data_IF_475341769843
#
_entry.id   IF_475341769843
#
_cell.length_a   1.000
_cell.length_b   1.000
_cell.length_c   1.000
_cell.angle_alpha   90.00
_cell.angle_beta   90.00
_cell.angle_gamma   90.00
#
_symmetry.space_group_name_H-M   'P 1'
#
loop_
_entity.id
_entity.type
_entity.pdbx_description
1 polymer ?
#
# COMPACT_ATOMS: atom_id res chain seq x y z
N UNK A 1 -4.51 11.30 4.76
CA UNK A 1 -3.89 9.72 4.65
C UNK A 1 -2.52 9.93 4.14
N UNK A 2 -1.93 10.73 2.81
CA UNK A 2 -1.14 10.41 1.81
C UNK A 2 0.36 11.73 3.07
N UNK A 3 -0.41 12.22 3.22
CA UNK A 3 0.58 13.59 4.57
C UNK A 3 1.25 12.81 5.88
N UNK A 4 0.38 11.92 5.73
CA UNK A 4 0.02 11.53 7.69
C UNK A 4 0.70 10.14 7.61
N UNK A 5 1.18 9.64 5.89
CA UNK A 5 2.29 8.18 6.35
C UNK A 5 3.34 8.66 5.53
N UNK A 6 3.30 10.36 5.50
CA UNK A 6 4.95 10.40 5.24
C UNK A 6 4.80 10.01 3.76
N UNK A 7 3.56 10.64 2.72
CA UNK A 7 3.97 9.99 1.18
C UNK A 7 3.77 11.30 0.66
N UNK A 8 4.79 11.73 -0.22
CA UNK A 8 4.25 12.52 -1.55
C UNK A 8 4.86 12.06 -3.22
N UNK A 9 3.84 11.56 -3.62
CA UNK A 9 3.77 10.74 -5.05
C UNK A 9 2.11 10.51 -5.59
N UNK A 10 2.28 10.62 -7.41
CA UNK A 10 1.12 10.63 -7.81
C UNK A 10 -0.08 9.24 -7.52
N UNK A 11 -1.37 9.22 -7.86
CA UNK A 11 -1.67 8.50 -7.82
C UNK A 11 -2.57 7.79 -9.06
N UNK A 12 -1.13 8.27 -10.13
CA UNK A 12 -1.54 7.57 -11.31
C UNK A 12 0.05 6.25 -11.71
N UNK A 13 -0.01 5.39 -11.34
CA UNK A 13 1.35 4.54 -11.46
C UNK A 13 1.18 4.02 -10.01
N UNK A 14 2.34 3.43 -9.63
CA UNK A 14 3.12 2.36 -8.66
C UNK A 14 4.35 2.98 -8.25
N UNK A 15 4.65 4.03 -7.42
CA UNK A 15 5.88 4.65 -6.90
C UNK A 15 6.15 3.56 -6.11
N UNK A 16 7.67 3.06 -5.86
CA UNK A 16 8.67 2.63 -5.16
C UNK A 16 9.34 3.62 -3.92
N UNK A 17 8.79 3.47 -2.34
CA UNK A 17 9.37 4.44 -1.40
C UNK A 17 10.07 3.40 -0.82
N UNK A 18 11.17 3.74 0.13
CA UNK A 18 12.48 3.18 0.45
C UNK A 18 12.42 3.77 2.20
N UNK A 19 11.81 3.19 3.03
CA UNK A 19 11.78 3.10 4.64
C UNK A 19 13.49 3.08 5.19
N UNK A 20 13.58 4.00 5.98
CA UNK A 20 14.70 3.61 7.42
C UNK A 20 14.36 3.37 8.20
N UNK A 21 14.59 2.62 9.18
CA UNK A 21 14.85 2.63 10.81
C UNK A 21 15.49 3.56 11.62
N UNK A 22 14.08 3.97 12.16
CA UNK A 22 14.49 5.76 12.95
C UNK A 22 15.97 5.37 13.70
N UNK A 23 17.28 4.27 13.69
CA UNK A 23 18.27 3.99 14.18
C UNK A 23 19.30 5.19 13.20
N UNK A 24 19.30 5.48 12.30
CA UNK A 24 19.91 6.59 11.50
C UNK A 24 19.46 7.56 11.52
N UNK A 25 19.00 8.26 12.41
CA UNK A 25 19.00 9.98 12.78
C UNK A 25 19.49 10.52 14.12
N UNK A 26 20.65 9.74 13.66
CA UNK A 26 22.09 10.94 15.04
C UNK A 26 23.09 11.81 13.69
N UNK A 27 22.04 12.85 13.89
CA UNK A 27 22.90 14.15 13.32
C UNK A 27 21.84 15.14 13.25
N UNK A 28 21.68 15.89 14.05
CA UNK A 28 20.89 17.48 13.88
C UNK A 28 18.99 17.79 13.09
N UNK A 29 19.11 17.48 14.48
CA UNK A 29 17.45 19.20 14.92
C UNK A 29 16.32 18.36 14.98
N UNK A 30 15.69 18.75 16.11
CA UNK A 30 14.41 19.00 16.40
C UNK A 30 13.62 17.91 17.05
N UNK A 31 13.13 18.12 18.56
CA UNK A 31 11.80 17.08 19.20
C UNK A 31 11.11 16.71 18.41
N UNK A 32 10.91 16.71 16.45
CA UNK A 32 9.58 16.16 16.27
C UNK A 32 9.87 14.66 15.39
N UNK A 33 10.48 14.07 15.24
CA UNK A 33 10.75 12.97 14.77
C UNK A 33 9.10 12.00 14.17
N UNK A 34 8.99 11.88 13.53
CA UNK A 34 7.34 11.41 12.86
C UNK A 34 7.43 9.91 13.27
N UNK A 35 6.54 9.98 13.96
CA UNK A 35 6.00 7.99 14.26
C UNK A 35 6.30 6.98 13.47
N UNK A 36 6.72 7.67 11.86
CA UNK A 36 6.69 6.78 10.87
C UNK A 36 8.01 6.99 10.60
N UNK A 37 8.61 5.65 9.92
CA UNK A 37 9.56 5.08 9.38
C UNK A 37 10.26 6.79 8.46
N UNK A 38 11.18 7.47 8.48
CA UNK A 38 11.64 8.34 7.54
C UNK A 38 11.93 7.36 6.08
N UNK A 39 11.77 8.08 4.72
CA UNK A 39 11.47 7.35 3.87
C UNK A 39 11.91 8.15 2.81
N UNK A 40 12.53 7.86 1.77
CA UNK A 40 12.56 8.20 0.39
C UNK A 40 11.98 7.70 -1.15
N UNK A 41 11.54 8.53 -2.12
CA UNK A 41 11.04 8.12 -3.35
C UNK A 41 12.17 7.92 -3.61
N UNK A 42 12.29 6.15 -4.48
CA UNK A 42 13.47 5.66 -5.01
C UNK A 42 13.21 5.52 -6.88
N UNK A 43 11.65 5.39 -7.19
CA UNK A 43 11.50 5.48 -8.50
C UNK A 43 10.04 5.85 -8.34
N UNK A 44 9.40 6.93 -9.35
CA UNK A 44 7.98 7.05 -9.51
C UNK A 44 7.36 6.10 -10.96
N UNK A 45 5.99 5.94 -10.58
CA UNK A 45 5.39 5.43 -11.59
C UNK A 45 6.45 4.12 -12.31
N UNK A 46 6.85 2.86 -11.37
CA UNK A 46 7.91 1.83 -11.80
C UNK A 46 6.82 0.91 -12.02
N UNK A 47 7.42 0.51 -13.15
CA UNK A 47 7.14 -0.86 -13.86
C UNK A 47 7.07 -2.14 -13.41
N UNK A 48 6.62 -2.80 -13.49
CA UNK A 48 6.99 -5.08 -12.34
C UNK A 48 8.53 -4.71 -12.51
N UNK A 49 9.62 -4.87 -13.34
CA UNK A 49 11.03 -5.19 -13.11
C UNK A 49 11.35 -4.20 -12.66
N UNK A 50 11.11 -2.81 -12.59
CA UNK A 50 11.41 -2.03 -11.31
C UNK A 50 11.00 -2.52 -10.01
N UNK A 51 10.00 -2.69 -10.00
CA UNK A 51 9.70 -3.14 -8.86
C UNK A 51 9.94 -4.68 -8.27
N UNK A 52 10.30 -5.16 -9.25
CA UNK A 52 10.85 -7.06 -8.60
C UNK A 52 12.82 -6.85 -8.47
N UNK A 53 13.05 -6.16 -8.91
CA UNK A 53 14.42 -5.64 -8.84
C UNK A 53 14.71 -4.43 -7.73
N UNK A 54 13.67 -3.64 -7.33
CA UNK A 54 13.63 -2.82 -5.70
C UNK A 54 13.57 -3.84 -4.51
N UNK A 55 12.77 -5.80 -4.72
CA UNK A 55 12.19 -5.94 -3.60
C UNK A 55 13.45 -5.92 -2.47
N UNK A 56 13.02 -5.89 -1.30
CA UNK A 56 13.96 -6.50 -0.28
C UNK A 56 13.59 -7.02 0.43
N UNK A 57 13.99 -7.81 1.49
CA UNK A 57 13.57 -8.95 2.52
C UNK A 57 12.29 -8.76 3.02
N UNK A 58 12.38 -7.31 3.34
CA UNK A 58 10.71 -7.05 3.89
C UNK A 58 9.87 -5.34 3.05
N UNK A 59 9.15 -6.13 2.22
CA UNK A 59 8.04 -5.32 0.92
C UNK A 59 7.02 -5.07 1.37
N UNK A 60 6.38 -3.98 1.58
CA UNK A 60 4.87 -3.63 1.69
C UNK A 60 4.18 -2.87 0.30
N UNK A 61 3.00 -3.61 -0.04
CA UNK A 61 2.51 -3.01 -0.99
C UNK A 61 0.94 -2.29 -0.16
N UNK A 62 1.10 -0.89 -0.26
CA UNK A 62 -0.14 0.00 0.26
C UNK A 62 -0.68 0.12 -1.04
N UNK A 63 -1.72 -0.34 -0.87
CA UNK A 63 -3.35 -0.05 -1.88
C UNK A 63 -4.51 0.69 -1.06
N UNK A 64 -5.47 1.30 -1.91
CA UNK A 64 -6.42 2.46 -2.05
C UNK A 64 -7.67 1.89 -2.74
N UNK A 65 -8.52 1.50 -2.05
CA UNK A 65 -9.64 1.14 -3.22
C UNK A 65 -9.86 1.98 -4.40
N UNK A 66 -10.46 1.49 -5.44
CA UNK A 66 -10.27 2.15 -6.68
C UNK A 66 -11.48 2.25 -7.60
N UNK A 67 -12.23 3.42 -7.83
CA UNK A 67 -13.35 3.38 -7.71
C UNK A 67 -14.51 2.90 -6.91
N UNK A 68 -15.50 2.88 -7.62
CA UNK A 68 -16.77 3.04 -6.50
C UNK A 68 -17.03 1.44 -6.06
N UNK A 69 -16.53 0.42 -6.65
CA UNK A 69 -17.03 -1.22 -6.59
C UNK A 69 -15.95 -1.69 -5.50
N UNK A 70 -15.31 -1.10 -5.07
CA UNK A 70 -14.34 -1.69 -4.14
C UNK A 70 -13.26 -2.30 -4.62
N UNK A 71 -12.42 -2.33 -5.62
CA UNK A 71 -11.32 -2.92 -5.92
C UNK A 71 -9.69 -2.31 -5.32
N UNK A 72 -9.34 -3.44 -4.77
CA UNK A 72 -8.00 -3.07 -4.24
C UNK A 72 -6.84 -3.50 -5.03
N UNK A 73 -6.98 -4.34 -5.91
CA UNK A 73 -6.25 -5.10 -6.81
C UNK A 73 -7.08 -5.64 -7.87
N UNK A 74 -6.59 -5.11 -9.08
CA UNK A 74 -7.18 -5.70 -10.02
C UNK A 74 -6.33 -6.19 -11.50
N UNK A 75 -7.07 -6.72 -12.62
CA UNK A 75 -6.27 -7.05 -13.80
C UNK A 75 -5.45 -6.00 -14.76
N UNK A 76 -5.83 -4.65 -14.62
CA UNK A 76 -5.56 -3.81 -15.44
C UNK A 76 -3.79 -3.03 -14.58
N UNK A 77 -3.25 -3.43 -13.48
CA UNK A 77 -2.35 -2.78 -12.91
C UNK A 77 -1.24 -3.82 -12.93
N UNK A 78 -1.03 -4.51 -14.19
CA UNK A 78 0.04 -5.16 -14.11
C UNK A 78 1.82 -4.84 -13.36
N UNK A 79 1.65 -3.34 -12.90
CA UNK A 79 3.01 -3.21 -12.09
C UNK A 79 2.64 -4.05 -10.91
N UNK A 80 1.43 -4.33 -10.39
CA UNK A 80 1.51 -5.42 -9.20
C UNK A 80 1.32 -6.48 -9.47
N UNK A 81 1.90 -7.37 -10.06
CA UNK A 81 1.57 -8.96 -10.77
C UNK A 81 1.19 -9.92 -9.28
N UNK A 82 1.14 -10.75 -9.54
CA UNK A 82 1.28 -12.19 -8.85
C UNK A 82 2.64 -12.17 -7.98
N UNK A 83 3.61 -12.30 -8.94
CA UNK A 83 5.13 -12.62 -8.46
C UNK A 83 5.31 -11.22 -7.65
N UNK A 84 5.20 -10.20 -7.78
CA UNK A 84 5.37 -9.14 -6.81
C UNK A 84 4.61 -9.13 -5.40
N UNK A 85 3.26 -9.71 -5.28
CA UNK A 85 2.43 -10.01 -4.74
C UNK A 85 2.69 -11.04 -3.36
N UNK A 86 3.02 -12.00 -4.12
CA UNK A 86 3.80 -13.15 -3.51
C UNK A 86 5.54 -12.81 -2.02
N UNK A 87 5.62 -11.70 -2.63
CA UNK A 87 7.25 -11.15 -1.50
C UNK A 87 6.58 -10.14 -0.77
N UNK A 88 5.39 -9.72 -0.76
CA UNK A 88 5.13 -8.46 -0.04
C UNK A 88 3.72 -8.51 1.08
N UNK A 89 3.70 -8.14 1.97
CA UNK A 89 2.48 -7.69 3.04
C UNK A 89 1.68 -6.64 2.00
N UNK A 90 0.19 -6.80 2.53
CA UNK A 90 -0.54 -5.65 1.70
C UNK A 90 -1.55 -5.03 2.66
N UNK A 91 -1.15 -3.61 2.78
CA UNK A 91 -1.59 -3.14 3.46
C UNK A 91 -3.01 -1.94 3.21
N UNK A 92 -4.28 -2.48 3.04
CA UNK A 92 -4.96 -1.24 2.59
C UNK A 92 -5.49 -0.11 3.42
N UNK A 93 -5.79 1.07 2.80
CA UNK A 93 -5.35 2.15 3.37
C UNK A 93 -7.01 2.81 2.47
N UNK A 94 -7.70 3.63 3.36
CA UNK A 94 -8.90 4.47 2.45
C UNK A 94 -8.97 5.91 3.27
N UNK A 95 -9.69 6.84 2.54
CA UNK A 95 -10.62 7.95 3.45
C UNK A 95 -12.30 7.32 3.90
N UNK A 96 -12.18 7.77 4.79
CA UNK A 96 -13.70 7.51 5.29
C UNK A 96 -14.73 7.53 4.12
N UNK A 97 -15.22 8.25 3.79
CA UNK A 97 -15.99 8.91 2.59
C UNK A 97 -15.78 7.82 1.14
N UNK A 98 -14.22 7.18 1.21
CA UNK A 98 -14.50 6.12 0.04
C UNK A 98 -14.59 5.20 0.15
N UNK A 99 -15.05 4.42 1.61
CA UNK A 99 -15.21 3.46 2.12
C UNK A 99 -17.05 3.49 2.49
N UNK A 100 -17.05 4.25 3.11
CA UNK A 100 -18.54 4.84 3.29
C UNK A 100 -19.42 3.91 2.05
N UNK A 101 -19.42 4.42 0.78
CA UNK A 101 -19.94 3.82 -0.24
C UNK A 101 -19.61 2.39 -0.92
N UNK A 102 -18.67 1.47 0.17
CA UNK A 102 -17.96 0.21 -0.34
C UNK A 102 -18.15 -0.45 0.58
N UNK A 103 -19.60 -1.41 0.55
CA UNK A 103 -19.78 -2.73 1.29
C UNK A 103 -19.02 -3.49 1.25
N UNK A 104 -18.07 -4.15 0.27
CA UNK A 104 -16.97 -5.12 0.21
C UNK A 104 -15.81 -4.33 -0.48
N UNK A 105 -14.59 -4.60 -0.32
CA UNK A 105 -13.55 -5.13 -1.02
C UNK A 105 -13.16 -6.10 -2.21
N UNK A 106 -12.59 -5.92 -3.42
CA UNK A 106 -12.41 -7.12 -4.24
C UNK A 106 -11.13 -7.60 -4.44
N UNK A 107 -10.86 -8.51 -4.99
CA UNK A 107 -9.39 -8.55 -5.59
C UNK A 107 -9.47 -9.60 -6.91
N UNK A 108 -9.14 -9.16 -8.03
CA UNK A 108 -9.26 -9.99 -9.10
C UNK A 108 -7.72 -9.82 -9.88
N UNK A 109 -6.45 -10.37 -9.22
CA UNK A 109 -5.19 -10.44 -9.75
C UNK A 109 -5.17 -11.53 -10.81
N UNK A 110 -6.10 -12.25 -11.74
CA UNK A 110 -5.74 -13.14 -12.63
C UNK A 110 -4.70 -14.00 -11.84
N UNK A 111 -4.42 -14.80 -10.71
CA UNK A 111 -4.04 -15.50 -9.95
C UNK A 111 -5.06 -15.81 -8.81
N UNK A 112 -5.46 -17.31 -8.98
CA UNK A 112 -6.42 -17.59 -7.75
C UNK A 112 -5.92 -17.96 -6.59
N UNK A 113 -4.51 -18.24 -6.74
CA UNK A 113 -3.99 -19.04 -5.11
C UNK A 113 -3.54 -17.45 -4.32
N UNK A 114 -3.21 -16.75 -5.29
CA UNK A 114 -2.93 -14.87 -4.69
C UNK A 114 -3.96 -14.34 -3.80
N UNK A 115 -5.35 -14.67 -4.85
CA UNK A 115 -6.30 -13.70 -4.59
C UNK A 115 -7.07 -14.38 -3.39
N UNK A 116 -6.74 -16.18 -3.20
CA UNK A 116 -7.17 -16.36 -2.43
C UNK A 116 -6.43 -16.30 -1.16
N UNK A 117 -5.27 -15.76 -0.83
CA UNK A 117 -4.31 -15.32 0.13
C UNK A 117 -4.99 -14.17 0.49
N UNK A 118 -5.13 -13.49 -0.16
CA UNK A 118 -5.87 -12.17 0.04
C UNK A 118 -7.11 -11.81 0.48
N UNK A 119 -8.00 -12.71 0.30
CA UNK A 119 -9.73 -12.74 0.36
C UNK A 119 -9.96 -12.82 2.14
N UNK A 120 -10.69 -12.39 2.37
CA UNK A 120 -11.19 -12.48 4.08
C UNK A 120 -10.91 -10.96 4.51
N UNK A 121 -11.32 -11.26 6.24
CA UNK A 121 -11.38 -10.32 6.83
C UNK A 121 -10.13 -9.28 6.92
N UNK A 122 -9.99 -7.99 6.57
CA UNK A 122 -8.53 -6.78 6.82
C UNK A 122 -9.60 -6.21 7.83
N UNK A 123 -8.53 -5.34 8.52
CA UNK A 123 -8.00 -4.47 9.00
C UNK A 123 -7.75 -2.97 7.91
N UNK A 124 -8.65 -2.17 7.66
CA UNK A 124 -8.25 -1.21 6.56
C UNK A 124 -8.21 0.00 7.40
N UNK A 125 -7.31 0.69 7.31
CA UNK A 125 -6.61 2.26 7.63
C UNK A 125 -7.49 3.37 7.05
N UNK A 126 -8.23 3.87 7.95
CA UNK A 126 -9.52 4.89 7.35
C UNK A 126 -9.10 6.67 7.97
N UNK A 127 -8.34 6.45 8.83
CA UNK A 127 -7.18 8.11 9.38
C UNK A 127 -6.31 7.45 10.42
N UNK A 128 -5.68 8.79 10.74
CA UNK A 128 -3.94 8.48 11.47
C UNK A 128 -4.14 7.40 12.75
N UNK A 129 -5.40 6.91 13.46
CA UNK A 129 -5.51 6.34 14.26
C UNK A 129 -6.90 5.54 14.27
N UNK A 130 -7.35 4.95 13.03
CA UNK A 130 -9.11 4.65 12.99
C UNK A 130 -8.70 3.41 12.05
N UNK A 131 -9.21 2.30 12.64
CA UNK A 131 -9.51 1.25 11.53
C UNK A 131 -11.15 0.80 11.47
N UNK A 132 -11.08 0.26 10.38
CA UNK A 132 -12.21 -0.18 9.93
C UNK A 132 -12.01 -1.92 9.33
N UNK A 133 -12.51 -3.28 10.15
CA UNK A 133 -12.76 -4.15 9.60
C UNK A 133 -13.58 -3.79 8.38
N UNK A 134 -13.27 -4.69 7.17
CA UNK A 134 -13.92 -4.49 5.95
C UNK A 134 -13.31 -6.32 5.46
N UNK A 135 -14.60 -6.85 5.03
CA UNK A 135 -14.10 -7.70 4.35
C UNK A 135 -13.77 -8.00 2.44
N UNK A 136 -12.63 -8.67 2.12
CA UNK A 136 -12.40 -8.69 1.00
C UNK A 136 -12.66 -10.12 0.25
N UNK A 137 -13.75 -9.57 -1.17
CA UNK A 137 -14.06 -10.96 -1.53
C UNK A 137 -13.50 -10.95 -3.35
#
# INVERSE_FOLDING_TARGET
LKKEIGFEGTLLGVDIWRTYPPENQNQSTSSSSPPYPSGTVITKDANESAILSSLTDTNVVIVSPIGGQGFILGRGNGQISPSVLERCTIKIVGSRAKLEAIDVLRVDTGDPDIDSKIRGWHRIHIGRFETRLIEVV
#
